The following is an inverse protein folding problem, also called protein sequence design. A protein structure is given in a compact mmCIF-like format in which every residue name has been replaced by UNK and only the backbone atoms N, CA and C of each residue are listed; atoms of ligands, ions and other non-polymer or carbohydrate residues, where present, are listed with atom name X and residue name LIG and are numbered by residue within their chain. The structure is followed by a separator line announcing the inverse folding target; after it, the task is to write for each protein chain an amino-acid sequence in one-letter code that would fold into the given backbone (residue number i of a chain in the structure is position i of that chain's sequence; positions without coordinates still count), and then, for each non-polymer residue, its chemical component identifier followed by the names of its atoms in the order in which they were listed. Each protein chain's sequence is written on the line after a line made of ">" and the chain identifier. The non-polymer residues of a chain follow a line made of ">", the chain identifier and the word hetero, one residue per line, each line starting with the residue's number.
data_IF_536365885115
#
_entry.id   IF_536365885115
#
_cell.length_a   1.000
_cell.length_b   1.000
_cell.length_c   1.000
_cell.angle_alpha   90.00
_cell.angle_beta   90.00
_cell.angle_gamma   90.00
#
_symmetry.space_group_name_H-M   'P 1'
#
loop_
_entity.id
_entity.type
_entity.pdbx_description
1 polymer ?
#
# COMPACT_ATOMS: atom_id res chain seq x y z
N UNK A 1 20.39 19.35 9.60
CA UNK A 1 20.03 19.93 7.53
C UNK A 1 20.35 18.76 6.82
N UNK A 2 19.31 18.55 6.30
CA UNK A 2 19.29 17.45 5.71
C UNK A 2 20.17 18.00 4.14
N UNK A 3 21.19 17.30 3.59
CA UNK A 3 22.18 17.60 2.32
C UNK A 3 21.05 17.19 1.09
N UNK A 4 20.45 18.09 0.59
CA UNK A 4 19.39 17.77 -0.58
C UNK A 4 20.30 17.34 -1.78
N UNK A 5 19.70 16.10 -2.74
CA UNK A 5 20.54 16.00 -3.44
C UNK A 5 19.96 16.79 -4.78
N UNK A 6 21.97 17.45 -5.37
CA UNK A 6 21.86 18.46 -6.54
C UNK A 6 21.67 17.94 -7.74
N UNK A 7 20.04 18.14 -8.56
CA UNK A 7 20.20 17.60 -9.55
C UNK A 7 20.63 18.64 -10.57
N UNK A 8 21.03 17.94 -11.95
CA UNK A 8 22.13 18.34 -12.79
C UNK A 8 20.04 19.26 -14.03
N UNK A 9 19.42 18.45 -13.79
CA UNK A 9 18.25 18.98 -14.66
C UNK A 9 17.86 19.78 -14.39
N UNK A 10 17.51 20.38 -15.78
CA UNK A 10 16.09 21.70 -15.65
C UNK A 10 14.88 21.33 -14.90
N UNK A 11 14.44 22.42 -14.07
CA UNK A 11 12.88 21.91 -14.01
C UNK A 11 11.69 22.55 -14.57
N UNK A 12 11.19 21.76 -14.97
CA UNK A 12 10.15 21.40 -15.82
C UNK A 12 8.61 22.30 -15.38
N UNK A 13 8.48 21.73 -13.95
CA UNK A 13 7.02 21.96 -13.30
C UNK A 13 6.60 20.89 -11.47
N UNK A 14 5.99 21.15 -11.43
CA UNK A 14 5.83 20.80 -10.18
C UNK A 14 4.38 19.56 -10.35
N UNK A 15 4.35 18.12 -9.82
CA UNK A 15 3.06 17.82 -10.17
C UNK A 15 2.50 17.85 -8.45
N UNK A 16 0.94 17.77 -8.22
CA UNK A 16 0.56 17.77 -6.97
C UNK A 16 -0.48 16.77 -6.90
N UNK A 17 -0.38 15.88 -5.81
CA UNK A 17 -0.60 14.33 -5.53
C UNK A 17 -1.85 14.80 -5.17
N UNK A 18 -2.72 13.76 -5.52
CA UNK A 18 -4.67 13.86 -5.07
C UNK A 18 -4.39 12.82 -4.49
N UNK A 19 -5.08 12.72 -3.21
CA UNK A 19 -5.69 11.60 -2.61
C UNK A 19 -6.92 10.87 -3.07
N UNK A 20 -7.13 9.82 -2.97
CA UNK A 20 -8.28 8.93 -3.10
C UNK A 20 -9.90 9.79 -3.33
N UNK A 21 -10.11 10.73 -2.75
CA UNK A 21 -11.15 11.61 -2.55
C UNK A 21 -11.10 12.53 -3.76
N UNK A 22 -10.23 12.58 -3.86
CA UNK A 22 -9.98 13.83 -5.31
C UNK A 22 -10.16 13.71 -6.67
N UNK A 23 -10.09 12.21 -6.74
CA UNK A 23 -9.95 11.51 -8.07
C UNK A 23 -11.19 10.71 -8.43
N UNK A 24 -12.11 10.93 -9.47
CA UNK A 24 -12.97 9.67 -9.94
C UNK A 24 -12.80 8.06 -10.01
N UNK A 25 -11.21 7.83 -10.50
CA UNK A 25 -10.98 6.46 -10.59
C UNK A 25 -9.35 6.78 -10.45
N UNK A 26 -8.69 5.24 -10.14
CA UNK A 26 -7.29 5.09 -10.32
C UNK A 26 -7.67 3.81 -11.15
N UNK A 27 -6.01 3.96 -12.56
CA UNK A 27 -6.01 2.92 -13.27
C UNK A 27 -5.17 1.57 -12.28
N UNK A 28 -4.23 2.85 -11.44
CA UNK A 28 -3.58 1.90 -10.27
C UNK A 28 -3.80 1.40 -9.43
N UNK A 29 -3.07 -0.08 -9.10
CA UNK A 29 -3.69 -1.04 -7.82
C UNK A 29 -2.25 -1.37 -7.01
N UNK A 30 -2.24 -1.14 -5.76
CA UNK A 30 -1.27 -1.46 -4.77
C UNK A 30 -1.45 -2.50 -4.26
N UNK A 31 0.20 -3.54 -4.32
CA UNK A 31 -0.03 -4.62 -3.68
C UNK A 31 0.37 -4.52 -2.36
N UNK A 32 -0.52 -4.93 -1.60
CA UNK A 32 -0.17 -5.60 -0.09
C UNK A 32 -0.14 -6.78 0.75
N UNK A 33 0.90 -7.09 -0.11
CA UNK A 33 1.16 -8.80 -0.31
C UNK A 33 2.07 -9.05 1.09
N UNK A 34 2.00 -10.53 1.60
CA UNK A 34 2.55 -11.00 2.59
C UNK A 34 2.75 -9.98 4.13
N UNK A 35 1.26 -9.82 4.22
CA UNK A 35 0.82 -9.27 5.45
C UNK A 35 -0.15 -10.52 5.71
N UNK A 36 0.46 -11.21 6.26
CA UNK A 36 -0.09 -12.21 7.08
C UNK A 36 -0.66 -11.87 8.37
N UNK A 37 -1.65 -12.46 8.81
CA UNK A 37 -2.31 -11.77 9.92
C UNK A 37 -1.10 -12.23 10.89
N UNK A 38 -0.75 -11.56 12.04
CA UNK A 38 0.15 -11.41 13.10
C UNK A 38 1.70 -10.75 12.37
N UNK A 39 1.75 -10.76 11.04
CA UNK A 39 2.91 -10.28 10.56
C UNK A 39 3.27 -8.83 10.36
N UNK A 40 1.93 -8.23 10.11
CA UNK A 40 1.68 -6.69 9.53
C UNK A 40 0.46 -6.04 10.57
N UNK A 41 0.73 -5.14 11.18
CA UNK A 41 -0.75 -4.20 11.24
C UNK A 41 -0.93 -2.98 10.41
N UNK A 42 -1.90 -3.15 9.72
CA UNK A 42 -2.94 -2.46 8.88
C UNK A 42 -3.32 -1.43 9.49
N UNK A 43 -3.49 -1.15 10.86
CA UNK A 43 -3.68 -0.04 10.95
C UNK A 43 -2.52 0.93 11.13
N UNK A 44 -1.26 0.17 10.92
CA UNK A 44 0.05 1.82 11.45
C UNK A 44 -0.26 2.07 9.75
N UNK A 45 0.08 1.82 8.49
CA UNK A 45 0.34 1.87 7.20
C UNK A 45 -1.31 2.39 6.82
N UNK A 46 -2.66 1.56 7.25
CA UNK A 46 -3.61 2.40 5.73
C UNK A 46 -3.89 3.86 5.63
N UNK A 47 -3.16 4.46 6.86
CA UNK A 47 -2.77 6.03 6.51
C UNK A 47 -1.81 6.22 5.32
N UNK A 48 -1.09 6.05 4.81
CA UNK A 48 -0.20 5.95 3.61
C UNK A 48 -1.21 5.82 2.53
N UNK A 49 -2.01 4.55 2.41
CA UNK A 49 -2.92 4.17 1.45
C UNK A 49 -3.32 5.67 0.42
N UNK A 50 -4.35 6.15 1.02
CA UNK A 50 -5.28 6.68 0.16
C UNK A 50 -5.05 8.32 0.13
N UNK A 51 -3.72 9.00 0.69
CA UNK A 51 -2.80 10.45 -0.08
C UNK A 51 -2.44 9.76 -1.51
N UNK A 52 -2.06 8.45 -1.45
CA UNK A 52 -1.87 7.69 -3.10
C UNK A 52 -2.40 8.20 -3.97
N UNK A 53 -3.56 7.92 -3.98
CA UNK A 53 -4.71 8.26 -4.84
C UNK A 53 -5.08 6.36 -5.54
N UNK A 54 -4.77 5.90 -4.59
CA UNK A 54 -5.31 3.99 -4.93
C UNK A 54 -6.26 3.83 -4.26
N UNK A 55 -7.56 3.68 -4.96
CA UNK A 55 -8.37 2.91 -4.86
C UNK A 55 -8.64 1.33 -4.53
N UNK A 56 -7.99 0.79 -5.24
CA UNK A 56 -7.89 -0.81 -5.34
C UNK A 56 -5.97 -1.07 -4.81
N UNK A 57 -6.99 -1.98 -3.37
CA UNK A 57 -5.48 -3.21 -3.12
C UNK A 57 -5.67 -4.33 -3.13
N UNK A 58 -4.68 -5.26 -3.41
CA UNK A 58 -4.03 -6.28 -3.59
C UNK A 58 -3.75 -6.95 -1.80
N UNK A 59 -4.90 -7.69 -0.97
CA UNK A 59 -4.48 -8.39 0.25
C UNK A 59 -3.87 -9.76 -0.45
N UNK A 60 -2.88 -10.23 0.49
CA UNK A 60 -2.49 -11.57 0.28
C UNK A 60 -2.13 -11.43 1.60
N UNK A 61 -2.79 -12.47 2.58
CA UNK A 61 -2.65 -12.03 4.08
C UNK A 61 -2.92 -13.26 4.71
N UNK A 62 -2.82 -14.82 4.36
CA UNK A 62 -3.65 -15.80 5.43
C UNK A 62 -3.24 -17.03 4.86
N UNK A 63 -2.27 -18.07 3.78
CA UNK A 63 -1.97 -18.99 3.96
C UNK A 63 -1.54 -19.57 5.39
N UNK A 64 -0.39 -19.18 5.67
CA UNK A 64 0.72 -19.52 6.66
C UNK A 64 -0.24 -19.92 8.18
N UNK A 65 -1.71 -18.98 8.10
CA UNK A 65 -2.21 -18.89 9.06
C UNK A 65 -3.80 -19.60 9.42
N UNK A 66 -3.98 -19.35 7.71
CA UNK A 66 -5.07 -20.22 7.39
C UNK A 66 -5.14 -22.30 7.53
N UNK A 67 -3.91 -22.55 6.99
CA UNK A 67 -3.74 -24.17 6.97
C UNK A 67 -2.48 -24.21 7.71
N UNK A 68 -2.53 -24.41 9.46
CA UNK A 68 -1.75 -24.64 10.06
C UNK A 68 -1.23 -26.10 10.14
N UNK A 69 -2.68 -26.55 9.70
CA UNK A 69 -2.43 -28.33 9.20
C UNK A 69 -3.05 -28.55 8.22
N UNK A 70 -2.86 -29.00 7.41
CA UNK A 70 -3.33 -29.62 6.49
C UNK A 70 -4.87 -30.16 6.56
N UNK A 71 -6.02 -29.41 5.83
CA UNK A 71 -6.96 -29.57 5.54
C UNK A 71 -7.79 -29.82 6.94
N UNK A 72 -7.27 -28.46 7.69
CA UNK A 72 -7.74 -27.88 9.03
C UNK A 72 -7.70 -26.03 8.70
N UNK A 73 -8.56 -25.61 8.56
CA UNK A 73 -9.22 -24.58 8.14
C UNK A 73 -9.34 -23.41 8.93
N UNK A 74 -8.34 -22.11 9.34
CA UNK A 74 -9.04 -21.49 10.44
C UNK A 74 -9.12 -19.57 9.82
N UNK A 75 -10.10 -19.38 9.16
CA UNK A 75 -10.50 -18.00 8.57
C UNK A 75 -10.58 -16.95 9.55
N UNK A 76 -10.78 -16.84 10.67
CA UNK A 76 -10.96 -15.80 11.43
C UNK A 76 -9.54 -14.82 11.36
#
# INVERSE_FOLDING_TARGET
>A
MMNGLTLTLPRIGALRPRSVTEIAGSNWTLGCEVLDRDFADYQQYKEYIAPLGIKTIRLQGGWAKCEKVPGVYDFA
#
